data_IF_345281531621
#
_entry.id   IF_345281531621
#
_cell.length_a   1.000
_cell.length_b   1.000
_cell.length_c   1.000
_cell.angle_alpha   90.00
_cell.angle_beta   90.00
_cell.angle_gamma   90.00
#
_symmetry.space_group_name_H-M   'P 1'
#
loop_
_entity.id
_entity.type
_entity.pdbx_description
1 polymer ?
#
# COMPACT_ATOMS: atom_id res chain seq x y z
N UNK A 1 11.68 -3.86 -8.50
CA UNK A 1 9.83 -3.71 -7.61
C UNK A 1 8.98 -3.29 -8.57
N UNK A 2 8.13 -3.04 -8.30
CA UNK A 2 7.49 -1.85 -9.07
C UNK A 2 7.96 -0.94 -8.60
N UNK A 3 7.59 -0.66 -7.57
CA UNK A 3 8.01 0.83 -6.46
C UNK A 3 9.64 1.18 -7.15
N UNK A 4 10.35 0.54 -7.16
CA UNK A 4 11.94 1.30 -8.14
C UNK A 4 11.59 1.03 -9.40
N UNK A 5 10.46 0.25 -9.85
CA UNK A 5 10.44 0.68 -11.55
C UNK A 5 9.81 2.62 -11.14
N UNK A 6 8.84 2.60 -10.87
CA UNK A 6 7.62 4.05 -10.90
C UNK A 6 9.08 5.08 -10.03
N UNK A 7 9.99 5.15 -9.33
CA UNK A 7 11.10 5.92 -8.73
C UNK A 7 11.70 5.94 -9.84
N UNK A 8 12.18 5.20 -10.88
CA UNK A 8 13.43 5.40 -11.95
C UNK A 8 12.83 6.31 -13.06
N UNK A 9 11.39 5.95 -12.83
CA UNK A 9 10.66 6.76 -14.10
C UNK A 9 10.28 8.45 -13.57
N UNK A 10 10.28 8.83 -12.60
CA UNK A 10 9.33 9.74 -12.26
C UNK A 10 10.41 10.35 -11.13
N UNK A 11 11.26 9.96 -10.67
CA UNK A 11 12.21 10.75 -9.65
C UNK A 11 11.96 10.52 -8.32
N UNK A 12 12.02 12.13 -7.78
CA UNK A 12 11.00 12.60 -6.59
C UNK A 12 9.75 12.77 -6.68
N UNK A 13 8.91 12.95 -7.54
CA UNK A 13 7.62 12.83 -8.15
C UNK A 13 6.88 11.63 -7.53
N UNK A 14 7.76 10.08 -7.96
CA UNK A 14 7.38 8.88 -7.63
C UNK A 14 7.14 8.95 -6.34
N UNK A 15 8.31 9.45 -5.08
CA UNK A 15 8.47 9.21 -3.54
C UNK A 15 7.13 10.35 -3.26
N UNK A 16 6.73 11.33 -4.20
CA UNK A 16 5.56 12.05 -3.42
C UNK A 16 4.07 12.05 -3.91
N UNK A 17 4.27 11.24 -4.94
CA UNK A 17 2.70 10.18 -5.60
C UNK A 17 2.77 9.00 -4.45
N UNK A 18 3.70 8.05 -4.00
CA UNK A 18 3.61 7.08 -3.39
C UNK A 18 3.05 7.53 -1.93
N UNK A 19 3.54 8.85 -1.26
CA UNK A 19 3.34 8.89 -0.18
C UNK A 19 1.89 9.77 0.04
N UNK A 20 1.36 10.20 -0.95
CA UNK A 20 -0.05 11.17 -1.14
C UNK A 20 -1.01 10.06 -0.97
N UNK A 21 -0.44 8.48 -1.74
CA UNK A 21 -1.18 7.53 -1.93
C UNK A 21 -1.48 6.18 -0.77
N UNK A 22 -0.47 6.27 0.54
CA UNK A 22 -0.42 6.05 1.18
C UNK A 22 0.57 4.48 0.91
N UNK A 23 1.18 4.49 -0.21
CA UNK A 23 2.08 3.35 -0.54
C UNK A 23 2.89 3.00 -0.71
N UNK A 24 3.28 1.99 0.44
CA UNK A 24 4.81 1.15 0.95
C UNK A 24 4.97 0.33 0.24
N UNK A 25 6.38 -0.13 0.56
CA UNK A 25 6.80 -1.54 -0.23
C UNK A 25 7.41 -2.18 1.32
N UNK A 26 6.64 -3.39 1.10
CA UNK A 26 7.03 -4.13 2.10
C UNK A 26 7.97 -5.25 1.97
N UNK A 27 8.92 -5.83 2.74
CA UNK A 27 9.91 -7.09 2.45
C UNK A 27 8.43 -8.18 2.64
N UNK A 28 8.66 -8.96 1.94
CA UNK A 28 8.25 -10.63 1.72
C UNK A 28 7.74 -11.18 2.98
N UNK A 29 8.26 -10.98 4.09
CA UNK A 29 8.45 -11.53 5.89
C UNK A 29 7.48 -10.26 6.15
N UNK A 30 7.63 -9.11 6.19
CA UNK A 30 6.52 -8.58 6.23
C UNK A 30 5.25 -8.09 5.86
N UNK A 31 4.51 -8.91 5.12
CA UNK A 31 3.16 -9.14 4.85
C UNK A 31 2.69 -9.96 5.06
N UNK A 32 1.40 -9.48 6.25
CA UNK A 32 0.22 -10.31 6.95
C UNK A 32 -0.45 -10.89 5.87
N UNK A 33 -0.28 -11.88 5.38
CA UNK A 33 -0.44 -13.42 4.57
C UNK A 33 -1.80 -14.52 5.40
N UNK A 34 -1.66 -13.85 7.31
CA UNK A 34 -2.93 -14.59 7.64
C UNK A 34 -4.31 -14.63 7.27
N UNK A 35 -5.11 -15.65 7.04
CA UNK A 35 -6.55 -15.25 6.77
C UNK A 35 -7.42 -13.78 7.42
N UNK A 36 -6.76 -13.64 8.76
CA UNK A 36 -7.36 -12.75 9.71
C UNK A 36 -7.03 -11.34 8.93
N UNK A 37 -6.30 -10.87 8.38
CA UNK A 37 -5.24 -9.68 7.76
C UNK A 37 -6.91 -8.72 7.08
N UNK A 38 -7.30 -9.48 5.93
CA UNK A 38 -8.18 -8.54 5.64
C UNK A 38 -9.69 -7.91 6.55
N UNK A 39 -9.87 -8.89 7.84
CA UNK A 39 -10.75 -8.38 8.84
C UNK A 39 -10.15 -7.20 9.88
N UNK A 40 -8.76 -7.03 10.29
CA UNK A 40 -8.04 -5.96 10.76
C UNK A 40 -8.03 -5.38 9.51
N UNK A 41 -8.03 -4.77 8.39
CA UNK A 41 -7.86 -4.08 6.92
C UNK A 41 -9.26 -3.35 7.20
N UNK A 42 -10.08 -4.30 7.07
CA UNK A 42 -11.83 -3.87 7.34
C UNK A 42 -11.82 -2.96 8.67
N UNK A 43 -11.32 -3.50 9.73
CA UNK A 43 -11.61 -2.50 10.47
C UNK A 43 -10.75 -1.53 10.82
N UNK A 44 -10.05 -1.33 10.55
CA UNK A 44 -9.12 -0.38 10.32
C UNK A 44 -9.58 0.75 9.56
N UNK A 45 -10.16 0.65 8.51
CA UNK A 45 -10.88 1.42 7.12
C UNK A 45 -12.23 1.72 7.79
N UNK A 46 -12.96 1.17 8.80
CA UNK A 46 -14.15 1.12 8.92
C UNK A 46 -14.91 0.09 7.66
N UNK A 47 -16.26 -0.43 8.10
CA UNK A 47 -17.01 -1.41 8.18
C UNK A 47 -17.98 -0.92 6.46
N UNK A 48 -17.53 -0.11 6.42
CA UNK A 48 -18.51 0.86 4.88
C UNK A 48 -17.81 -0.13 3.86
N UNK A 49 -18.32 0.11 2.68
CA UNK A 49 -18.16 -0.23 1.31
C UNK A 49 -17.23 0.52 0.88
N UNK A 50 -16.44 0.39 0.15
CA UNK A 50 -15.07 1.17 -0.48
C UNK A 50 -15.91 1.76 -1.42
N UNK A 51 -15.62 3.24 -1.11
CA UNK A 51 -16.15 4.02 -2.17
C UNK A 51 -15.88 4.14 -3.42
N UNK A 52 -16.76 3.83 -4.34
CA UNK A 52 -16.67 3.85 -5.38
C UNK A 52 -16.18 4.82 -6.09
#
# INVERSE_FOLDING_TARGET
TPARVLRMALGEDASALMDAFGIEELAPGELDLTPGCIERARAARGEGPLAG
#
